data_IF_718571932172
#
_entry.id   IF_718571932172
#
_cell.length_a   1.000
_cell.length_b   1.000
_cell.length_c   1.000
_cell.angle_alpha   90.00
_cell.angle_beta   90.00
_cell.angle_gamma   90.00
#
_symmetry.space_group_name_H-M   'P 1'
#
loop_
_entity.id
_entity.type
_entity.pdbx_description
1 polymer ?
#
# COMPACT_ATOMS: atom_id res chain seq x y z
N UNK A 1 35.50 16.86 -1.94
CA UNK A 1 35.74 15.49 -1.50
C UNK A 1 34.70 15.17 -0.55
N UNK A 2 33.17 15.62 -0.76
CA UNK A 2 32.02 16.00 -0.18
C UNK A 2 30.64 15.26 -1.11
N UNK A 3 30.58 15.47 -1.95
CA UNK A 3 30.06 14.97 -3.02
C UNK A 3 29.90 13.27 -3.36
N UNK A 4 31.39 12.74 -3.34
CA UNK A 4 31.31 11.47 -3.91
C UNK A 4 30.70 10.75 -2.54
N UNK A 5 30.81 10.90 -1.14
CA UNK A 5 30.32 10.61 0.06
C UNK A 5 28.95 10.66 -0.13
N UNK A 6 28.66 11.74 -0.06
CA UNK A 6 26.91 12.06 -0.47
C UNK A 6 26.21 10.85 -1.72
N UNK A 7 26.12 10.68 -2.84
CA UNK A 7 26.23 9.96 -3.52
C UNK A 7 26.88 8.35 -3.28
N UNK A 8 27.77 8.03 -2.36
CA UNK A 8 27.93 6.38 -2.08
C UNK A 8 26.32 6.34 -0.95
N UNK A 9 26.33 7.16 -0.01
CA UNK A 9 25.13 7.19 0.90
C UNK A 9 24.09 7.00 0.36
N UNK A 10 23.43 7.80 -1.06
CA UNK A 10 22.48 7.59 -1.67
C UNK A 10 21.99 6.38 -2.35
N UNK A 11 23.10 5.70 -2.99
CA UNK A 11 23.06 4.63 -3.64
C UNK A 11 23.32 3.51 -2.52
N UNK A 12 23.22 3.42 -1.16
CA UNK A 12 23.22 1.98 -0.46
C UNK A 12 21.71 2.43 -0.05
N UNK A 13 21.63 3.08 0.39
CA UNK A 13 19.90 3.59 0.77
C UNK A 13 18.97 3.22 -0.64
N UNK A 14 19.38 2.99 -1.21
CA UNK A 14 18.40 2.82 -2.70
C UNK A 14 18.89 1.36 -2.97
N UNK A 15 19.96 0.94 -2.66
CA UNK A 15 20.17 -0.55 -2.86
C UNK A 15 19.16 -1.39 -1.86
N UNK A 16 19.44 -0.48 -0.56
CA UNK A 16 18.56 -0.86 0.68
C UNK A 16 17.36 -1.28 0.30
N UNK A 17 16.61 -0.15 0.17
CA UNK A 17 15.30 0.36 -0.16
C UNK A 17 14.70 -0.86 -1.84
N UNK A 18 15.62 -1.13 -2.34
CA UNK A 18 15.55 -2.15 -3.63
C UNK A 18 15.42 -3.46 -3.16
N UNK A 19 15.95 -3.76 -2.28
CA UNK A 19 16.49 -5.08 -1.40
C UNK A 19 15.10 -5.89 -1.28
N UNK A 20 14.40 -4.76 -0.32
CA UNK A 20 12.85 -4.95 0.49
C UNK A 20 11.61 -4.27 -0.80
N UNK A 21 11.80 -4.39 -1.88
CA UNK A 21 10.74 -3.48 -2.68
C UNK A 21 10.32 -4.63 -3.92
N UNK A 22 10.33 -6.08 -3.95
CA UNK A 22 10.15 -6.80 -4.75
C UNK A 22 8.90 -7.77 -4.72
N UNK A 23 8.41 -8.17 -3.12
CA UNK A 23 7.64 -9.08 -2.55
C UNK A 23 6.07 -8.82 -3.62
N UNK A 24 5.78 -7.72 -3.89
CA UNK A 24 4.49 -7.21 -4.42
C UNK A 24 4.54 -6.92 -5.05
N UNK A 25 5.86 -6.63 -6.61
CA UNK A 25 5.83 -6.59 -7.55
C UNK A 25 5.22 -7.30 -8.94
N UNK A 26 4.57 -8.93 -8.53
CA UNK A 26 3.86 -9.68 -9.10
C UNK A 26 2.12 -9.28 -9.36
N UNK A 27 2.08 -8.54 -8.20
CA UNK A 27 0.30 -7.95 -7.73
C UNK A 27 -0.27 -7.20 -8.28
N UNK A 28 -1.01 -7.00 -8.75
CA UNK A 28 -2.25 -5.82 -9.56
C UNK A 28 -2.16 -4.86 -8.45
N UNK A 29 -1.66 -3.64 -9.22
CA UNK A 29 -1.98 -2.63 -8.48
C UNK A 29 -3.66 -1.32 -8.58
N UNK A 30 -3.95 -2.06 -9.04
CA UNK A 30 -5.73 -1.79 -9.71
C UNK A 30 -6.85 -2.66 -9.54
N UNK A 31 -6.99 -2.75 -7.93
CA UNK A 31 -8.60 -3.15 -7.89
C UNK A 31 -9.67 -2.63 -8.30
N UNK A 32 -10.59 -3.90 -8.82
CA UNK A 32 -12.13 -3.26 -9.51
C UNK A 32 -13.34 -3.49 -8.24
N UNK A 33 -13.39 -4.49 -7.75
CA UNK A 33 -14.08 -4.18 -6.20
C UNK A 33 -13.72 -4.63 -4.84
N UNK A 34 -14.16 -4.14 -3.85
CA UNK A 34 -13.57 -3.84 -2.70
C UNK A 34 -13.09 -5.54 -2.49
N UNK A 35 -14.05 -6.06 -2.36
CA UNK A 35 -13.12 -7.72 -1.99
C UNK A 35 -12.27 -7.68 -2.73
N UNK A 36 -11.58 -7.80 -4.04
CA UNK A 36 -10.62 -7.28 -4.66
C UNK A 36 -9.31 -6.74 -4.00
N UNK A 37 -9.77 -5.88 -3.46
CA UNK A 37 -8.71 -4.59 -2.58
C UNK A 37 -8.74 -5.48 -1.44
N UNK A 38 -9.45 -6.06 -0.97
CA UNK A 38 -9.15 -6.57 0.58
C UNK A 38 -8.21 -7.62 0.15
N UNK A 39 -8.23 -8.54 -0.88
CA UNK A 39 -7.63 -9.98 -1.13
C UNK A 39 -6.24 -9.02 -1.19
N UNK A 40 -6.04 -7.91 -2.15
CA UNK A 40 -4.68 -7.74 -2.38
C UNK A 40 -3.81 -7.07 -0.70
N UNK A 41 -4.56 -6.42 0.02
CA UNK A 41 -4.12 -6.15 1.03
C UNK A 41 -3.93 -7.49 1.82
N UNK A 42 -4.39 -8.19 1.99
CA UNK A 42 -4.25 -9.55 2.81
C UNK A 42 -2.69 -10.13 2.04
N UNK A 43 -2.25 -10.33 0.51
CA UNK A 43 -1.20 -10.55 0.08
C UNK A 43 -0.29 -9.49 0.16
N UNK A 44 -0.29 -8.35 0.35
CA UNK A 44 0.65 -7.42 0.61
C UNK A 44 1.20 -7.42 2.34
N UNK A 45 0.39 -8.00 3.26
CA UNK A 45 0.43 -8.13 4.67
C UNK A 45 0.98 -9.91 4.78
N UNK A 46 1.42 -10.54 3.68
CA UNK A 46 1.52 -11.92 4.15
C UNK A 46 2.80 -12.37 4.72
N UNK A 47 3.73 -11.23 4.54
CA UNK A 47 4.80 -11.48 5.10
C UNK A 47 5.00 -10.67 6.50
N UNK A 48 6.03 -10.82 7.06
CA UNK A 48 6.42 -9.47 8.36
C UNK A 48 6.69 -8.56 7.79
N UNK A 49 7.31 -8.46 6.33
CA UNK A 49 7.43 -6.99 5.98
C UNK A 49 6.55 -6.31 4.85
N UNK A 50 6.36 -5.28 5.35
CA UNK A 50 5.36 -4.63 4.31
C UNK A 50 5.62 -3.18 3.53
N UNK A 51 5.12 -3.20 2.25
CA UNK A 51 5.81 -2.59 1.33
C UNK A 51 4.26 -1.14 1.27
N UNK A 52 4.97 -0.35 2.35
CA UNK A 52 4.13 1.21 2.22
C UNK A 52 3.52 1.44 1.05
N UNK A 53 4.45 1.66 0.09
CA UNK A 53 4.24 2.09 -1.67
C UNK A 53 3.25 1.84 -2.35
N UNK A 54 3.49 0.41 -2.35
CA UNK A 54 2.51 -0.47 -3.21
C UNK A 54 0.84 -0.33 -2.03
N UNK A 55 1.18 -0.53 -0.77
CA UNK A 55 -0.17 -0.08 -0.18
C UNK A 55 -0.81 0.75 -0.53
N UNK A 56 -0.46 2.29 -0.55
CA UNK A 56 -0.68 3.47 -0.71
C UNK A 56 -1.57 3.37 -2.21
N UNK A 57 -0.63 2.42 -3.23
CA UNK A 57 -1.03 2.29 -4.50
C UNK A 57 -2.66 2.07 -4.64
N UNK A 58 -2.31 0.67 -4.37
CA UNK A 58 -3.66 0.02 -4.17
C UNK A 58 -4.74 0.72 -3.89
N UNK A 59 -4.83 1.14 -2.23
CA UNK A 59 -5.57 1.56 -1.99
C UNK A 59 -5.84 3.29 -2.60
N UNK A 60 -5.55 3.78 -3.12
CA UNK A 60 -6.07 5.16 -4.38
C UNK A 60 -6.11 5.13 -5.63
N UNK A 61 -5.90 3.89 -5.91
CA UNK A 61 -6.16 3.28 -7.25
C UNK A 61 -7.62 2.69 -7.02
N UNK A 62 -8.29 2.03 -6.15
CA UNK A 62 -9.85 1.62 -5.80
C UNK A 62 -10.55 2.90 -5.72
N UNK A 63 -11.04 2.76 -7.00
CA UNK A 63 -12.15 4.25 -7.27
C UNK A 63 -13.38 3.35 -6.63
N UNK A 64 -13.89 1.96 -6.14
CA UNK A 64 -15.02 1.67 -5.72
C UNK A 64 -16.64 2.22 -5.95
N UNK A 65 -17.50 1.63 -5.20
CA UNK A 65 -18.81 1.62 -5.36
C UNK A 65 -19.45 1.76 -3.72
N UNK A 66 -19.76 2.57 -3.64
CA UNK A 66 -20.82 2.91 -2.31
C UNK A 66 -21.69 1.86 -1.72
N UNK A 67 -22.20 0.95 -2.76
CA UNK A 67 -22.79 -0.33 -2.55
C UNK A 67 -21.75 -1.28 -2.09
N UNK A 68 -20.87 -1.71 -2.03
CA UNK A 68 -19.83 -2.63 -1.72
C UNK A 68 -19.80 -2.53 -0.33
N UNK A 69 -19.52 -1.21 0.73
CA UNK A 69 -19.00 -0.94 1.80
C UNK A 69 -20.42 -0.12 2.81
N UNK A 70 -21.34 -0.36 1.84
CA UNK A 70 -22.98 0.41 2.60
C UNK A 70 -23.14 -0.75 3.93
N UNK A 71 -23.13 -1.71 3.94
CA UNK A 71 -23.21 -2.34 5.03
C UNK A 71 -22.18 -2.28 6.11
N UNK A 72 -21.09 -1.55 5.90
CA UNK A 72 -20.31 -1.24 7.30
C UNK A 72 -20.39 -0.08 7.72
N UNK A 73 -21.38 1.38 7.04
CA UNK A 73 -22.00 2.04 7.89
C UNK A 73 -22.74 2.40 8.56
N UNK A 74 -22.11 2.68 9.82
CA UNK A 74 -23.03 2.88 11.28
C UNK A 74 -22.93 4.67 11.66
N UNK A 75 -24.14 5.12 11.22
CA UNK A 75 -23.76 6.69 11.65
C UNK A 75 -24.17 6.57 13.17
N UNK A 76 -23.36 7.42 13.81
CA UNK A 76 -23.75 8.37 15.49
C UNK A 76 -24.11 9.73 14.94
N UNK A 77 -24.98 10.40 15.60
CA UNK A 77 -25.09 11.70 16.13
C UNK A 77 -23.45 12.00 16.46
N UNK A 78 -23.56 13.50 15.92
CA UNK A 78 -21.62 14.01 16.88
C UNK A 78 -20.79 13.67 16.94
N UNK A 79 -20.73 12.57 16.27
CA UNK A 79 -19.10 11.56 15.87
C UNK A 79 -18.96 10.87 14.82
N UNK A 80 -17.73 10.46 14.70
CA UNK A 80 -17.01 9.17 13.88
C UNK A 80 -17.38 8.27 14.30
N UNK A 81 -17.73 7.53 13.46
CA UNK A 81 -17.46 5.35 14.07
C UNK A 81 -16.49 5.01 13.31
N UNK A 82 -16.11 3.79 13.54
CA UNK A 82 -14.58 3.04 13.31
C UNK A 82 -14.99 1.61 13.16
#
# INVERSE_FOLDING_TARGET
>A
MTETLLNTITHDVQSARMKYMNTTAHLSTQPNSLKELIDLIYQAFATNEVDIDYVRTIMTNYKGDTKEWQQYVKFQPHRYTR
#
